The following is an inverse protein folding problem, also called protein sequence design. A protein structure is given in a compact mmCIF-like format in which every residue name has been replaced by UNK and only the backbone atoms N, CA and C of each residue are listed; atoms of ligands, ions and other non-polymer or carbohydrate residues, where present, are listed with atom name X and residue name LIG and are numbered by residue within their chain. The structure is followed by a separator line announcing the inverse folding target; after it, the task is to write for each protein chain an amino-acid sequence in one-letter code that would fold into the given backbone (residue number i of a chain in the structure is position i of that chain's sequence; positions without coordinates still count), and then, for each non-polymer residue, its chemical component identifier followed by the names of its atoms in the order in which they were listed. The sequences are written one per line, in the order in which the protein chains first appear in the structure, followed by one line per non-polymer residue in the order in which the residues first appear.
data_IF_974804107485
#
_entry.id   IF_974804107485
#
_cell.length_a   1.000
_cell.length_b   1.000
_cell.length_c   1.000
_cell.angle_alpha   90.00
_cell.angle_beta   90.00
_cell.angle_gamma   90.00
#
_symmetry.space_group_name_H-M   'P 1'
#
loop_
_entity.id
_entity.type
_entity.pdbx_description
1 polymer ?
#
# COMPACT_ATOMS: atom_id res chain seq x y z
N UNK A 1 -11.20 -10.33 -27.28
CA UNK A 1 -11.43 -9.45 -26.38
C UNK A 1 -11.66 -9.70 -24.98
N UNK A 2 -10.35 -10.85 -24.22
CA UNK A 2 -10.06 -11.28 -23.01
C UNK A 2 -8.79 -10.72 -22.23
N UNK A 3 -8.86 -10.24 -21.50
CA UNK A 3 -8.23 -10.93 -20.19
C UNK A 3 -9.18 -10.48 -19.01
N UNK A 4 -9.90 -11.33 -18.04
CA UNK A 4 -9.93 -11.61 -17.05
C UNK A 4 -9.04 -11.52 -16.25
N UNK A 5 -8.70 -10.13 -15.75
CA UNK A 5 -7.69 -9.96 -14.66
C UNK A 5 -8.92 -9.00 -13.66
N UNK A 6 -8.89 -9.77 -12.27
CA UNK A 6 -9.62 -8.49 -11.22
C UNK A 6 -8.73 -8.02 -11.00
N UNK A 7 -7.69 -6.59 -11.20
CA UNK A 7 -6.55 -5.99 -10.11
C UNK A 7 -7.18 -6.22 -8.85
N UNK A 8 -6.57 -6.09 -7.58
CA UNK A 8 -6.60 -5.46 -6.88
C UNK A 8 -7.27 -3.94 -6.92
N UNK A 9 -8.22 -3.77 -6.32
CA UNK A 9 -9.29 -2.38 -7.37
C UNK A 9 -8.24 -1.15 -7.64
N UNK A 10 -8.47 -1.17 -9.11
CA UNK A 10 -7.76 -0.28 -10.07
C UNK A 10 -7.61 0.80 -9.48
N UNK A 11 -8.33 1.65 -8.64
CA UNK A 11 -8.70 2.51 -8.10
C UNK A 11 -7.76 2.77 -6.90
N UNK A 12 -7.41 1.85 -6.27
CA UNK A 12 -5.86 1.84 -5.00
C UNK A 12 -4.69 1.25 -5.52
N UNK A 13 -4.14 0.83 -6.44
CA UNK A 13 -3.57 0.53 -6.83
C UNK A 13 -3.16 1.81 -7.90
N UNK A 14 -4.01 2.40 -8.29
CA UNK A 14 -3.83 4.01 -9.46
C UNK A 14 -3.73 5.01 -8.45
N UNK A 15 -4.44 4.79 -7.20
CA UNK A 15 -4.20 5.78 -6.27
C UNK A 15 -2.41 6.14 -5.75
N UNK A 16 -1.90 5.02 -5.67
CA UNK A 16 -0.97 4.80 -4.98
C UNK A 16 0.36 5.27 -6.02
N UNK A 17 -0.01 4.57 -7.33
CA UNK A 17 0.69 4.99 -8.01
C UNK A 17 0.67 6.47 -8.73
N UNK A 18 -0.91 7.00 -7.94
CA UNK A 18 -0.29 8.68 -7.82
C UNK A 18 0.38 9.47 -6.84
N UNK A 19 -0.06 9.04 -5.99
CA UNK A 19 0.92 9.07 -4.41
C UNK A 19 2.22 9.20 -4.73
N UNK A 20 3.01 7.95 -5.65
CA UNK A 20 4.47 7.74 -5.52
C UNK A 20 4.63 8.66 -6.96
N UNK A 21 3.59 8.97 -7.82
CA UNK A 21 4.40 10.14 -8.78
C UNK A 21 3.92 11.75 -7.99
N UNK A 22 2.99 11.69 -6.85
CA UNK A 22 2.74 13.22 -6.62
C UNK A 22 3.96 13.05 -5.48
N UNK A 23 4.62 12.34 -5.03
CA UNK A 23 5.91 12.15 -4.19
C UNK A 23 4.59 12.76 -2.42
N UNK A 24 3.75 12.27 -2.65
CA UNK A 24 2.85 12.80 -1.57
C UNK A 24 3.15 12.20 0.14
N UNK A 25 2.88 13.07 1.41
CA UNK A 25 3.03 12.36 2.68
C UNK A 25 1.58 11.64 2.48
N UNK A 26 1.80 10.37 2.80
CA UNK A 26 0.65 9.53 3.44
C UNK A 26 0.89 8.40 4.31
N UNK A 27 -0.09 8.73 5.15
CA UNK A 27 -0.57 7.92 6.89
C UNK A 27 -0.67 6.05 6.30
N UNK A 28 0.18 5.33 6.41
CA UNK A 28 0.18 4.14 6.27
C UNK A 28 -0.04 3.41 7.77
N UNK A 29 -1.09 2.33 7.74
CA UNK A 29 -1.02 1.96 8.49
C UNK A 29 -1.13 0.11 8.55
N UNK A 30 -0.20 -0.09 9.10
CA UNK A 30 -0.08 -1.98 9.52
C UNK A 30 0.58 -2.87 10.21
N UNK A 31 0.20 -4.13 10.12
CA UNK A 31 0.20 -4.53 11.08
C UNK A 31 0.77 -5.82 10.80
N UNK A 32 1.82 -5.84 11.81
CA UNK A 32 3.19 -7.45 11.63
C UNK A 32 2.47 -8.44 12.19
N UNK A 33 1.43 -8.40 13.20
CA UNK A 33 0.67 -9.75 14.37
C UNK A 33 -0.46 -9.57 14.50
N UNK A 34 -1.53 -10.10 14.58
CA UNK A 34 -2.90 -10.15 14.86
C UNK A 34 -3.09 -10.05 16.35
N UNK A 35 -1.97 -10.46 16.90
CA UNK A 35 -2.12 -9.65 18.70
C UNK A 35 -1.71 -8.44 18.64
N UNK A 36 -1.13 -7.75 18.14
CA UNK A 36 -0.29 -6.60 18.28
C UNK A 36 -0.99 -5.35 17.69
N UNK A 37 -1.29 -4.29 18.25
CA UNK A 37 -2.19 -3.01 17.47
C UNK A 37 -1.52 -2.58 16.39
N UNK A 38 -2.17 -1.69 15.30
CA UNK A 38 -2.09 -1.86 14.06
C UNK A 38 -0.79 -0.55 14.58
N UNK A 39 0.32 -0.34 13.78
CA UNK A 39 1.25 0.63 13.85
C UNK A 39 1.01 1.81 12.63
N UNK A 40 1.00 3.22 12.77
CA UNK A 40 1.45 4.00 11.90
C UNK A 40 2.48 4.49 11.97
N UNK A 41 2.61 5.10 10.42
CA UNK A 41 4.09 5.00 9.74
C UNK A 41 3.71 6.17 8.78
N UNK A 42 4.33 7.35 9.08
CA UNK A 42 3.83 8.61 7.73
C UNK A 42 4.90 8.39 6.75
N UNK A 43 5.18 8.47 5.56
CA UNK A 43 6.06 8.86 4.99
C UNK A 43 5.71 9.33 3.19
N UNK A 44 6.76 9.76 2.28
CA UNK A 44 6.27 9.99 1.39
C UNK A 44 6.72 8.38 0.05
N UNK A 45 5.57 8.17 -0.46
CA UNK A 45 5.43 6.81 -1.61
C UNK A 45 6.80 7.63 -2.25
N UNK A 46 7.45 6.63 -2.72
CA UNK A 46 8.58 7.13 -3.60
C UNK A 46 8.74 6.14 -4.70
N UNK A 47 8.79 4.50 -4.33
CA UNK A 47 8.34 3.73 -5.68
C UNK A 47 7.61 2.05 -5.09
N UNK A 48 6.85 1.30 -5.65
CA UNK A 48 6.06 0.12 -5.28
C UNK A 48 6.42 -0.87 -6.46
N UNK A 49 6.92 -2.11 -5.82
CA UNK A 49 7.36 -2.87 -6.67
C UNK A 49 6.96 -4.23 -6.43
N UNK A 50 6.81 -5.28 -6.90
CA UNK A 50 6.16 -6.44 -6.40
C UNK A 50 7.77 -7.32 -6.40
N UNK A 51 7.83 -7.93 -5.03
CA UNK A 51 8.46 -9.02 -5.27
C UNK A 51 8.38 -10.09 -4.24
N UNK A 52 8.56 -11.54 -5.13
CA UNK A 52 7.85 -12.82 -4.69
C UNK A 52 6.19 -12.55 -4.68
N UNK A 53 5.79 -12.02 -5.71
CA UNK A 53 3.99 -11.80 -5.71
C UNK A 53 3.25 -10.98 -4.70
N UNK A 54 4.08 -10.71 -3.90
CA UNK A 54 3.94 -10.19 -2.51
C UNK A 54 4.31 -8.03 -3.13
N UNK A 55 3.56 -7.25 -3.02
CA UNK A 55 3.22 -6.07 -3.36
C UNK A 55 4.24 -5.35 -2.14
N UNK A 56 5.30 -4.81 -2.47
CA UNK A 56 5.99 -3.70 -1.09
C UNK A 56 5.47 -2.33 -2.07
N UNK A 57 5.75 -1.52 -0.94
CA UNK A 57 6.20 -0.21 -0.78
C UNK A 57 7.20 0.59 -0.28
N UNK A 58 8.01 1.35 -1.34
CA UNK A 58 8.93 2.07 -0.57
C UNK A 58 8.92 3.54 -0.30
N UNK A 59 9.66 3.77 0.92
CA UNK A 59 9.31 5.31 1.30
C UNK A 59 10.78 6.34 0.83
N UNK A 60 10.74 7.06 0.87
CA UNK A 60 11.55 8.73 0.56
C UNK A 60 12.69 8.12 1.96
N UNK A 61 12.68 7.43 3.11
CA UNK A 61 13.57 7.45 4.26
C UNK A 61 13.82 6.01 3.93
N UNK A 62 13.79 5.28 2.81
CA UNK A 62 14.57 3.42 1.89
C UNK A 62 13.61 2.55 3.45
N UNK A 63 12.66 3.37 3.65
CA UNK A 63 11.56 1.95 4.28
C UNK A 63 10.84 1.67 3.56
N UNK A 64 10.42 0.29 3.75
CA UNK A 64 9.84 -0.67 2.93
C UNK A 64 8.88 -1.62 3.51
N UNK A 65 7.60 -1.65 3.36
CA UNK A 65 6.19 -2.01 4.01
C UNK A 65 5.84 -2.85 3.31
N UNK A 66 5.25 -4.34 3.53
CA UNK A 66 4.79 -5.25 2.96
C UNK A 66 3.56 -4.72 2.83
N UNK A 67 2.21 -4.74 1.64
CA UNK A 67 0.94 -4.24 1.32
C UNK A 67 0.46 -5.30 1.93
N UNK A 68 0.84 -6.75 1.81
CA UNK A 68 -0.16 -7.90 2.91
C UNK A 68 -0.54 -7.58 4.59
N UNK A 69 0.63 -6.56 4.96
CA UNK A 69 0.51 -6.03 6.49
C UNK A 69 -0.32 -5.35 6.36
N UNK A 70 -0.56 -4.56 5.44
CA UNK A 70 -1.18 -2.57 5.12
C UNK A 70 -2.82 -3.12 5.43
N UNK A 71 -2.84 -2.00 6.34
CA UNK A 71 -4.58 -1.91 6.85
C UNK A 71 -5.02 -0.94 6.16
N UNK A 72 -4.37 0.37 5.98
CA UNK A 72 -4.98 1.81 5.22
C UNK A 72 -4.06 1.88 5.00
N UNK A 73 -4.07 3.27 4.11
CA UNK A 73 -3.50 4.59 3.48
C UNK A 73 -4.36 5.83 3.28
N UNK A 74 -3.59 6.54 4.01
CA UNK A 74 -4.01 7.95 3.75
C UNK A 74 -5.61 8.08 4.31
N UNK A 75 -6.16 7.21 4.85
CA UNK A 75 -7.75 7.41 5.55
C UNK A 75 -8.54 6.29 4.55
N UNK A 76 -7.63 6.06 3.68
CA UNK A 76 -8.61 4.77 3.06
C UNK A 76 -7.98 2.99 3.63
N UNK A 77 -9.32 2.74 3.94
CA UNK A 77 -8.61 1.21 4.52
C UNK A 77 -8.85 0.49 3.83
N UNK A 78 -7.59 -0.43 3.30
CA UNK A 78 -7.55 -1.70 2.17
C UNK A 78 -9.12 -2.87 2.99
N UNK A 79 -9.75 -2.44 4.17
CA UNK A 79 -10.23 -3.45 4.54
C UNK A 79 -12.00 -3.38 4.06
N UNK A 80 -12.42 -2.70 3.20
CA UNK A 80 -14.00 -2.58 2.52
C UNK A 80 -13.83 -3.39 0.93
N UNK A 81 -12.59 -3.96 0.42
CA UNK A 81 -12.31 -4.48 -0.40
C UNK A 81 -12.72 -6.21 -0.53
N UNK A 82 -13.47 -6.34 0.70
CA UNK A 82 -14.00 -8.04 1.06
C UNK A 82 -15.79 -8.16 0.13
#
# INVERSE_FOLDING_TARGET
MATDYQPINCSFYDELEALATTRQRCTLVYRTEPDTPPSTYSGVITDLFLRDKVEYLRLEDGFEVRLDNLLAVDDKELRDYC
#
